data_IF_025404379622
#
_entry.id   IF_025404379622
#
_cell.length_a   1.000
_cell.length_b   1.000
_cell.length_c   1.000
_cell.angle_alpha   90.00
_cell.angle_beta   90.00
_cell.angle_gamma   90.00
#
_symmetry.space_group_name_H-M   'P 1'
#
loop_
_entity.id
_entity.type
_entity.pdbx_description
1 polymer ?
#
# COMPACT_ATOMS: atom_id res chain seq x y z
N UNK A 1 1.57 11.01 50.47
CA UNK A 1 0.92 9.88 49.74
C UNK A 1 1.33 10.68 48.61
N UNK A 2 2.71 10.52 47.25
CA UNK A 2 2.98 10.77 46.30
C UNK A 2 2.74 10.39 45.28
N UNK A 3 1.18 11.36 44.89
CA UNK A 3 0.42 10.90 43.93
C UNK A 3 0.76 11.55 42.16
N UNK A 4 1.25 10.45 41.57
CA UNK A 4 1.55 10.47 40.25
C UNK A 4 2.68 11.18 39.61
N UNK A 5 3.72 11.43 40.23
CA UNK A 5 5.31 11.45 39.69
C UNK A 5 5.52 11.39 37.88
N UNK A 6 4.60 12.62 37.47
CA UNK A 6 4.69 12.78 35.97
C UNK A 6 6.14 13.77 35.75
N UNK A 7 6.73 13.82 34.68
CA UNK A 7 7.82 13.99 34.52
C UNK A 7 7.57 14.78 32.85
N UNK A 8 8.09 16.01 32.27
CA UNK A 8 8.27 16.55 31.20
C UNK A 8 9.23 15.65 30.22
N UNK A 9 9.37 14.71 29.19
CA UNK A 9 9.87 13.97 28.14
C UNK A 9 10.50 14.19 26.86
N UNK A 10 11.38 14.68 26.13
CA UNK A 10 11.22 14.78 24.84
C UNK A 10 10.99 13.45 24.44
N UNK A 11 9.76 13.11 23.30
CA UNK A 11 10.00 11.52 22.46
C UNK A 11 10.99 12.02 21.53
N UNK A 12 11.87 10.85 21.25
CA UNK A 12 12.95 11.07 20.34
C UNK A 12 12.43 10.81 18.61
N UNK A 13 11.23 9.79 18.90
CA UNK A 13 10.70 9.39 17.53
C UNK A 13 9.45 9.70 17.42
N UNK A 14 8.56 10.51 16.52
CA UNK A 14 7.13 10.40 15.76
C UNK A 14 7.51 8.56 15.36
N UNK A 15 6.50 8.22 15.16
CA UNK A 15 6.05 6.66 15.09
C UNK A 15 6.59 6.16 13.21
N UNK A 16 7.24 7.22 12.69
CA UNK A 16 6.95 7.38 11.23
C UNK A 16 8.05 8.19 10.40
N UNK A 17 8.52 8.52 11.41
CA UNK A 17 9.87 9.93 10.56
C UNK A 17 10.94 9.39 10.54
N UNK A 18 11.38 8.09 10.59
CA UNK A 18 13.00 7.66 10.27
C UNK A 18 12.19 7.23 8.90
N UNK A 19 11.02 6.89 8.08
CA UNK A 19 10.65 6.15 7.08
C UNK A 19 10.66 7.45 5.60
N UNK A 20 10.70 8.51 6.64
CA UNK A 20 10.38 9.44 5.30
C UNK A 20 10.98 9.84 3.88
N UNK A 21 12.58 9.82 4.47
CA UNK A 21 13.75 9.84 3.87
C UNK A 21 14.55 8.86 3.35
N UNK A 22 14.10 7.90 3.53
CA UNK A 22 14.54 6.54 2.22
C UNK A 22 14.28 6.85 0.88
N UNK A 23 15.24 6.50 0.36
CA UNK A 23 15.25 6.79 -1.14
C UNK A 23 14.45 5.83 -2.28
N UNK A 24 13.70 4.77 -1.67
CA UNK A 24 12.79 3.96 -2.61
C UNK A 24 11.42 4.60 -2.03
N UNK A 25 11.16 5.49 -0.73
CA UNK A 25 10.13 5.92 -0.66
C UNK A 25 10.30 7.43 -0.99
N UNK A 26 11.81 8.19 -1.01
CA UNK A 26 11.62 9.71 -1.99
C UNK A 26 10.87 9.71 -3.22
N UNK A 27 11.70 8.77 -3.78
CA UNK A 27 11.93 8.15 -5.33
C UNK A 27 10.24 8.38 -5.74
N UNK A 28 9.56 7.10 -5.04
CA UNK A 28 7.94 6.76 -5.18
C UNK A 28 7.40 7.99 -4.99
N UNK A 29 7.39 8.97 -3.62
CA UNK A 29 6.88 9.51 -3.54
C UNK A 29 6.76 11.27 -4.62
N UNK A 30 8.45 11.25 -5.18
CA UNK A 30 8.17 12.61 -6.10
C UNK A 30 7.81 11.84 -7.58
N UNK A 31 8.39 10.87 -7.65
CA UNK A 31 8.48 10.60 -9.31
C UNK A 31 7.12 9.65 -9.94
N UNK A 32 6.32 9.56 -8.77
CA UNK A 32 5.23 8.41 -9.43
C UNK A 32 3.81 9.49 -8.85
N UNK A 33 3.88 9.46 -7.14
CA UNK A 33 2.73 10.30 -6.14
C UNK A 33 2.55 11.36 -6.10
N UNK A 34 3.48 12.30 -6.30
CA UNK A 34 2.99 14.02 -6.56
C UNK A 34 2.99 14.37 -7.67
N UNK A 35 3.35 13.72 -9.09
CA UNK A 35 2.98 13.75 -10.50
C UNK A 35 1.26 13.75 -10.90
N UNK A 36 1.31 12.23 -10.60
CA UNK A 36 -0.27 11.77 -10.76
C UNK A 36 -1.05 12.73 -9.33
N UNK A 37 -1.18 12.95 -8.73
CA UNK A 37 -1.74 13.82 -7.51
C UNK A 37 -1.86 14.70 -8.32
N UNK A 38 -0.73 15.81 -9.02
CA UNK A 38 -1.03 17.33 -9.23
C UNK A 38 -2.17 16.84 -10.88
N UNK A 39 -1.66 15.89 -11.78
CA UNK A 39 -2.66 15.70 -12.79
C UNK A 39 -4.39 15.99 -11.96
N UNK A 40 -4.43 15.22 -10.67
CA UNK A 40 -5.65 14.66 -10.15
C UNK A 40 -6.28 16.24 -9.53
N UNK A 41 -5.00 17.01 -8.80
CA UNK A 41 -5.47 18.15 -8.26
C UNK A 41 -5.67 19.12 -9.37
N UNK A 42 -5.68 19.21 -11.05
CA UNK A 42 -6.24 20.30 -11.64
C UNK A 42 -7.66 20.05 -12.21
N UNK A 43 -8.16 18.83 -11.67
CA UNK A 43 -9.23 18.43 -11.95
C UNK A 43 -10.14 18.56 -11.04
N UNK A 44 -9.51 18.84 -10.13
CA UNK A 44 -10.18 18.50 -8.61
C UNK A 44 -10.98 20.01 -8.16
N UNK A 45 -11.78 20.17 -7.29
CA UNK A 45 -12.40 21.70 -7.01
C UNK A 45 -11.09 22.59 -6.17
N UNK A 46 -11.04 23.88 -6.32
CA UNK A 46 -10.00 24.33 -5.84
C UNK A 46 -9.80 25.38 -4.69
N UNK A 47 -9.32 24.93 -3.34
CA UNK A 47 -10.00 26.01 -2.39
C UNK A 47 -8.62 27.07 -1.68
N UNK A 48 -8.95 28.20 -1.35
CA UNK A 48 -8.16 29.49 -0.75
C UNK A 48 -7.65 28.90 0.59
N UNK A 49 -6.47 29.59 1.50
CA UNK A 49 -6.17 29.38 2.52
C UNK A 49 -7.20 29.50 3.15
N UNK A 50 -8.26 29.70 3.71
CA UNK A 50 -9.38 30.15 4.35
C UNK A 50 -10.32 28.87 4.09
N UNK A 51 -10.42 27.49 3.41
CA UNK A 51 -11.16 26.76 3.36
C UNK A 51 -12.25 26.72 2.33
N UNK A 52 -12.44 28.06 1.48
CA UNK A 52 -13.20 28.92 1.01
C UNK A 52 -13.00 28.07 -0.82
N UNK A 53 -13.91 27.67 -1.25
CA UNK A 53 -14.11 27.76 -2.96
C UNK A 53 -13.85 28.76 -3.09
N UNK A 54 -12.66 29.41 -3.98
CA UNK A 54 -12.39 30.75 -4.28
C UNK A 54 -13.46 31.38 -5.04
N UNK A 55 -14.01 32.57 -4.51
CA UNK A 55 -13.37 33.45 -3.98
C UNK A 55 -13.69 34.21 -2.68
N UNK A 56 -13.10 34.66 -1.88
CA UNK A 56 -12.72 35.35 -0.58
C UNK A 56 -13.62 35.84 0.70
N UNK A 57 -13.08 35.82 1.82
CA UNK A 57 -13.26 35.92 2.89
C UNK A 57 -13.74 35.63 3.84
N UNK A 58 -13.36 35.03 5.34
CA UNK A 58 -13.47 35.45 6.92
C UNK A 58 -14.28 35.16 7.70
N UNK A 59 -14.75 34.17 8.59
CA UNK A 59 -13.62 34.08 10.10
C UNK A 59 -14.30 33.18 10.60
N UNK A 60 -13.20 32.11 11.60
CA UNK A 60 -13.23 32.07 13.36
C UNK A 60 -13.42 30.76 14.39
N UNK A 61 -13.35 30.48 14.73
CA UNK A 61 -11.95 29.54 15.50
C UNK A 61 -12.08 28.81 16.78
N UNK A 62 -12.13 28.10 17.10
CA UNK A 62 -11.07 27.77 18.46
C UNK A 62 -10.51 25.81 18.49
N UNK A 63 -9.24 25.70 19.72
CA UNK A 63 -8.64 24.43 19.98
C UNK A 63 -9.07 23.44 21.14
N UNK A 64 -8.30 22.41 20.90
CA UNK A 64 -8.43 21.45 22.28
C UNK A 64 -7.17 20.79 21.80
N UNK A 65 -6.29 20.70 22.53
CA UNK A 65 -4.97 20.09 22.51
C UNK A 65 -5.30 18.52 23.58
N UNK A 66 -4.98 17.38 23.34
CA UNK A 66 -4.76 16.15 24.30
C UNK A 66 -3.53 15.61 23.76
N UNK A 67 -2.59 14.76 24.12
CA UNK A 67 -1.36 14.11 24.31
C UNK A 67 -0.92 12.66 25.12
N UNK A 68 -0.49 11.32 24.28
CA UNK A 68 -0.14 10.04 25.01
C UNK A 68 -0.60 9.21 25.92
N UNK A 69 -1.45 8.26 25.05
CA UNK A 69 -1.93 7.18 25.58
C UNK A 69 -0.80 6.17 26.03
N UNK A 70 -0.63 5.25 27.31
CA UNK A 70 0.73 4.52 27.61
C UNK A 70 -0.58 3.33 27.09
N UNK A 71 0.33 2.43 26.13
CA UNK A 71 0.05 1.26 25.38
C UNK A 71 -0.88 0.46 26.59
N UNK A 72 -2.09 -0.39 27.22
CA UNK A 72 -2.28 -1.11 27.61
C UNK A 72 -2.46 -2.45 26.75
N UNK A 73 -2.10 -3.74 27.60
CA UNK A 73 -2.09 -4.79 26.63
C UNK A 73 -3.82 -5.02 26.45
N UNK A 74 -3.60 -5.73 24.90
CA UNK A 74 -5.54 -5.78 24.32
C UNK A 74 -5.64 -7.02 25.07
N UNK A 75 -6.40 -7.02 25.69
CA UNK A 75 -7.50 -7.68 26.29
C UNK A 75 -8.02 -8.69 25.37
N UNK A 76 -8.83 -9.76 25.80
CA UNK A 76 -9.32 -10.61 24.72
C UNK A 76 -10.66 -10.45 24.40
N UNK A 77 -10.97 -8.75 24.65
CA UNK A 77 -12.71 -8.36 24.67
C UNK A 77 -12.68 -8.55 23.07
N UNK A 78 -13.78 -8.41 22.56
CA UNK A 78 -14.37 -8.52 21.34
C UNK A 78 -13.53 -7.39 20.75
N UNK A 79 -13.61 -7.76 19.56
CA UNK A 79 -12.82 -6.67 18.13
C UNK A 79 -13.33 -6.76 16.96
N UNK A 80 -13.77 -5.48 16.55
CA UNK A 80 -14.26 -4.70 15.49
C UNK A 80 -13.66 -4.40 14.45
N UNK A 81 -13.40 -4.65 13.68
CA UNK A 81 -12.44 -3.85 12.15
C UNK A 81 -13.78 -3.28 11.28
N UNK A 82 -13.82 -1.98 10.86
CA UNK A 82 -13.81 -0.82 9.95
C UNK A 82 -13.11 -0.79 8.78
N UNK A 83 -13.88 -1.29 7.54
CA UNK A 83 -13.31 -0.83 6.23
C UNK A 83 -14.46 0.29 5.46
N UNK A 84 -14.04 1.28 4.80
CA UNK A 84 -14.97 2.24 4.54
C UNK A 84 -13.89 3.35 3.07
N UNK A 85 -14.64 3.85 2.84
CA UNK A 85 -14.14 4.66 1.43
C UNK A 85 -14.77 6.17 2.04
N UNK A 86 -13.88 7.42 2.00
CA UNK A 86 -14.20 8.79 2.11
C UNK A 86 -13.95 9.77 1.27
N UNK A 87 -14.63 10.19 0.58
CA UNK A 87 -14.37 11.45 -0.04
C UNK A 87 -13.90 13.01 0.99
N UNK A 88 -13.32 13.82 0.28
CA UNK A 88 -13.16 15.37 1.08
C UNK A 88 -14.68 16.28 0.46
N UNK A 89 -15.27 15.59 -0.74
CA UNK A 89 -16.20 16.27 -0.81
C UNK A 89 -17.61 15.84 -0.35
N UNK A 90 -17.91 14.41 -0.67
CA UNK A 90 -19.14 13.65 0.13
C UNK A 90 -19.12 13.27 1.48
N UNK A 91 -17.78 13.11 2.06
CA UNK A 91 -17.77 12.15 3.55
C UNK A 91 -18.01 10.34 2.88
N UNK A 92 -18.40 9.78 4.07
CA UNK A 92 -18.65 8.33 3.71
C UNK A 92 -18.74 8.16 2.44
N UNK A 93 -18.65 6.83 1.67
CA UNK A 93 -19.37 6.41 0.27
C UNK A 93 -20.66 6.14 0.82
N UNK A 94 -21.89 6.65 0.21
CA UNK A 94 -23.33 6.00 0.07
C UNK A 94 -23.48 6.21 -0.79
N UNK A 95 -24.87 5.99 -1.15
CA UNK A 95 -25.81 6.48 -2.32
C UNK A 95 -26.56 7.68 -1.55
N UNK A 96 -26.86 8.74 -2.40
CA UNK A 96 -27.74 10.02 -2.13
C UNK A 96 -28.61 9.56 -1.22
N UNK A 97 -29.42 8.52 -0.42
CA UNK A 97 -30.19 8.61 -0.21
C UNK A 97 -29.88 7.64 1.63
N UNK A 98 -28.25 7.68 1.62
CA UNK A 98 -27.60 7.14 2.50
C UNK A 98 -27.98 5.55 2.66
N UNK A 99 -29.13 5.23 1.74
CA UNK A 99 -29.11 3.50 2.03
C UNK A 99 -28.01 2.97 1.45
N UNK A 100 -27.32 2.56 0.36
CA UNK A 100 -26.44 2.28 0.40
C UNK A 100 -25.03 2.53 0.61
N UNK A 101 -24.19 1.77 1.70
CA UNK A 101 -23.35 2.17 2.07
C UNK A 101 -22.37 1.16 1.39
N UNK A 102 -20.86 0.92 1.57
CA UNK A 102 -20.04 0.30 1.35
C UNK A 102 -19.05 -0.58 2.81
N UNK A 103 -19.30 0.56 4.07
CA UNK A 103 -18.58 0.46 4.93
C UNK A 103 -18.95 -1.33 5.08
N UNK A 104 -18.19 -1.86 5.59
CA UNK A 104 -17.33 -3.35 6.16
C UNK A 104 -17.41 -3.03 7.26
N UNK A 105 -18.31 -4.12 8.43
CA UNK A 105 -18.02 -4.29 9.33
C UNK A 105 -17.18 -5.69 9.74
N UNK A 106 -16.34 -6.03 10.42
CA UNK A 106 -15.55 -7.38 10.38
C UNK A 106 -15.13 -7.57 11.48
N UNK A 107 -15.62 -8.72 12.49
CA UNK A 107 -15.54 -9.35 13.80
C UNK A 107 -14.05 -10.37 12.96
N UNK A 108 -13.07 -9.53 13.58
CA UNK A 108 -11.51 -10.72 13.02
C UNK A 108 -11.18 -11.78 14.26
N UNK A 109 -10.94 -12.92 14.07
CA UNK A 109 -10.05 -13.96 14.40
C UNK A 109 -10.40 -15.37 14.27
N UNK A 110 -9.42 -16.26 14.77
CA UNK A 110 -9.50 -17.47 13.93
C UNK A 110 -11.10 -18.56 14.67
N UNK A 111 -11.52 -17.46 15.37
CA UNK A 111 -12.85 -18.11 16.40
C UNK A 111 -14.07 -17.04 15.96
N UNK A 112 -13.86 -16.53 15.10
CA UNK A 112 -14.83 -15.31 14.63
C UNK A 112 -14.67 -15.73 12.63
N UNK A 113 -14.78 -14.40 12.10
CA UNK A 113 -15.42 -14.32 10.87
C UNK A 113 -13.45 -14.65 10.07
N UNK A 114 -12.66 -14.71 10.86
CA UNK A 114 -11.17 -15.35 9.99
C UNK A 114 -10.18 -13.78 9.93
N UNK A 115 -9.74 -13.58 8.93
CA UNK A 115 -8.87 -12.35 8.50
C UNK A 115 -9.57 -11.27 7.25
N UNK A 116 -9.38 -10.34 7.36
CA UNK A 116 -10.26 -9.57 6.11
C UNK A 116 -8.86 -9.72 5.15
N UNK A 117 -8.71 -10.31 3.81
CA UNK A 117 -8.13 -10.45 3.01
C UNK A 117 -8.21 -9.61 1.52
N UNK A 118 -7.35 -10.00 0.65
CA UNK A 118 -7.62 -9.36 -0.72
C UNK A 118 -8.78 -9.20 -1.25
N UNK A 119 -9.77 -10.41 -1.11
CA UNK A 119 -10.66 -10.91 -1.82
C UNK A 119 -12.07 -9.95 -1.63
N UNK A 120 -11.93 -9.89 -0.34
CA UNK A 120 -12.67 -8.82 0.71
C UNK A 120 -12.49 -7.32 0.32
N UNK A 121 -11.14 -7.15 0.40
CA UNK A 121 -10.89 -5.52 -0.43
C UNK A 121 -11.28 -5.64 -1.68
N UNK A 122 -11.71 -6.69 -2.15
CA UNK A 122 -11.85 -6.53 -3.61
C UNK A 122 -13.14 -6.44 -4.02
N UNK A 123 -14.20 -7.34 -3.25
CA UNK A 123 -15.45 -7.26 -3.14
C UNK A 123 -15.88 -5.74 -2.83
N UNK A 124 -15.40 -5.05 -1.65
CA UNK A 124 -15.99 -3.54 -1.43
C UNK A 124 -15.34 -2.91 -2.20
N UNK A 125 -14.33 -3.01 -2.99
CA UNK A 125 -14.01 -1.90 -3.85
C UNK A 125 -14.91 -1.94 -5.17
N UNK A 126 -15.72 -2.89 -5.70
CA UNK A 126 -16.47 -3.66 -6.27
C UNK A 126 -18.06 -2.79 -6.15
N UNK A 127 -18.24 -2.87 -4.81
CA UNK A 127 -19.43 -2.63 -4.70
C UNK A 127 -19.32 -0.82 -4.36
N UNK A 128 -18.43 0.01 -4.21
CA UNK A 128 -17.89 0.92 -4.21
C UNK A 128 -17.92 1.88 -5.76
N UNK A 129 -17.65 0.87 -6.76
CA UNK A 129 -17.12 0.96 -7.95
C UNK A 129 -19.07 0.86 -8.53
N UNK A 130 -19.72 -0.05 -7.88
CA UNK A 130 -21.14 0.14 -8.10
C UNK A 130 -21.86 1.30 -8.16
N UNK A 131 -21.54 1.75 -6.50
CA UNK A 131 -22.18 3.19 -5.85
C UNK A 131 -22.20 4.02 -6.87
N UNK A 132 -20.70 4.09 -7.21
CA UNK A 132 -20.20 5.38 -7.84
C UNK A 132 -20.97 5.53 -9.59
N UNK A 133 -20.77 4.79 -10.21
CA UNK A 133 -21.33 4.71 -11.58
C UNK A 133 -22.65 4.56 -11.49
N UNK A 134 -23.28 4.43 -10.45
CA UNK A 134 -24.60 4.44 -10.39
C UNK A 134 -25.49 6.25 -9.98
N UNK A 135 -24.83 6.57 -9.19
CA UNK A 135 -25.44 7.70 -8.56
C UNK A 135 -24.20 8.89 -8.96
N UNK A 136 -23.00 8.79 -9.39
CA UNK A 136 -22.16 9.71 -9.66
C UNK A 136 -21.54 9.29 -11.07
N UNK A 137 -22.49 9.54 -11.92
CA UNK A 137 -21.68 8.40 -13.07
C UNK A 137 -20.74 9.81 -13.83
N UNK A 138 -21.19 11.36 -14.05
CA UNK A 138 -20.52 12.64 -14.59
C UNK A 138 -19.07 12.89 -13.69
N UNK A 139 -18.92 12.07 -12.94
CA UNK A 139 -17.73 12.73 -12.08
C UNK A 139 -16.52 11.55 -12.87
N UNK A 140 -14.90 12.22 -12.55
CA UNK A 140 -14.08 11.19 -12.59
C UNK A 140 -13.81 10.79 -11.09
N UNK A 141 -13.56 9.22 -10.89
CA UNK A 141 -13.23 8.90 -9.60
C UNK A 141 -11.93 8.32 -9.52
N UNK A 142 -11.15 8.21 -8.83
CA UNK A 142 -10.12 7.59 -8.21
C UNK A 142 -10.11 6.97 -6.88
N UNK A 143 -9.76 6.01 -6.75
CA UNK A 143 -9.66 5.50 -5.58
C UNK A 143 -8.11 5.17 -5.28
N UNK A 144 -7.88 5.77 -3.94
CA UNK A 144 -7.05 6.07 -3.35
C UNK A 144 -6.17 4.95 -2.31
N UNK A 145 -5.72 4.18 -1.98
CA UNK A 145 -5.53 3.13 -1.08
C UNK A 145 -4.09 3.26 0.10
N UNK A 146 -4.25 2.68 1.16
CA UNK A 146 -2.53 2.78 1.96
C UNK A 146 -1.88 1.72 1.61
N UNK A 147 -0.40 1.90 1.47
CA UNK A 147 0.38 0.99 0.52
C UNK A 147 0.64 0.25 1.80
N UNK A 148 -0.03 -1.06 1.47
CA UNK A 148 0.02 -2.24 2.50
C UNK A 148 0.16 -3.34 1.81
N UNK A 149 0.71 -4.44 2.13
CA UNK A 149 0.89 -5.50 1.33
C UNK A 149 -0.30 -6.40 0.66
N UNK A 150 -1.68 -6.02 1.58
CA UNK A 150 -2.94 -6.83 1.37
C UNK A 150 -3.17 -6.27 -0.03
N UNK A 151 -3.56 -4.45 -0.08
CA UNK A 151 -4.35 -3.91 -1.60
C UNK A 151 -2.64 -4.44 -2.59
N UNK A 152 -1.73 -4.26 -2.32
CA UNK A 152 -0.61 -4.72 -3.16
C UNK A 152 -0.76 -6.10 -4.03
N UNK A 153 -1.67 -7.21 -3.51
CA UNK A 153 -1.26 -8.57 -3.75
C UNK A 153 -1.27 -8.36 -5.43
N UNK A 154 -0.66 -8.89 -5.90
CA UNK A 154 -0.98 -9.50 -7.37
C UNK A 154 -1.10 -10.95 -7.45
N UNK A 155 -1.83 -11.03 -8.84
CA UNK A 155 -2.24 -12.86 -9.15
C UNK A 155 -1.41 -13.32 -8.74
N UNK A 156 -1.74 -14.95 -8.56
CA UNK A 156 -0.93 -15.60 -7.90
C UNK A 156 -0.02 -16.46 -8.73
N UNK A 157 -0.40 -16.17 -10.44
CA UNK A 157 0.95 -16.72 -11.01
C UNK A 157 1.90 -15.17 -11.28
N UNK A 158 1.34 -13.95 -10.79
CA UNK A 158 1.89 -12.88 -11.62
C UNK A 158 3.80 -13.00 -11.31
N UNK A 159 4.27 -12.28 -12.15
CA UNK A 159 6.06 -12.56 -12.34
C UNK A 159 6.25 -11.97 -11.63
N UNK A 160 7.57 -12.60 -10.37
CA UNK A 160 8.40 -12.09 -9.77
C UNK A 160 9.68 -13.01 -9.60
N UNK A 161 10.64 -12.12 -9.18
CA UNK A 161 12.01 -12.18 -9.16
C UNK A 161 12.44 -13.25 -7.91
N UNK A 162 11.31 -13.26 -6.61
CA UNK A 162 11.32 -14.02 -5.82
C UNK A 162 11.42 -14.97 -5.78
N UNK A 163 12.77 -15.69 -5.01
CA UNK A 163 13.38 -16.95 -5.07
C UNK A 163 13.23 -17.88 -6.58
N UNK A 164 13.60 -17.36 -7.66
CA UNK A 164 14.04 -17.79 -8.72
C UNK A 164 15.22 -18.55 -8.82
N UNK A 165 15.35 -19.73 -9.16
CA UNK A 165 16.41 -20.33 -9.59
C UNK A 165 17.33 -20.26 -10.36
N UNK A 166 18.79 -19.39 -10.32
CA UNK A 166 19.42 -19.06 -11.29
C UNK A 166 19.60 -20.21 -12.75
N UNK A 167 19.40 -21.41 -12.63
CA UNK A 167 19.54 -22.50 -13.26
C UNK A 167 18.41 -23.66 -13.35
N UNK A 168 17.73 -24.33 -13.98
CA UNK A 168 17.03 -25.75 -14.23
C UNK A 168 17.75 -26.72 -13.72
N UNK A 169 16.55 -27.30 -12.83
CA UNK A 169 17.30 -28.59 -12.23
C UNK A 169 18.47 -29.53 -12.66
N UNK A 170 19.53 -29.48 -11.84
CA UNK A 170 20.89 -30.67 -12.35
C UNK A 170 20.07 -31.73 -12.27
N UNK A 171 20.06 -32.37 -14.09
CA UNK A 171 19.29 -33.31 -14.37
C UNK A 171 19.25 -34.74 -13.39
N UNK A 172 18.46 -35.76 -13.21
CA UNK A 172 18.43 -37.10 -14.12
C UNK A 172 16.90 -37.37 -14.69
N UNK A 173 17.53 -38.11 -15.79
CA UNK A 173 17.24 -38.03 -17.23
C UNK A 173 15.58 -37.59 -17.65
N UNK A 174 14.28 -37.25 -16.29
CA UNK A 174 13.11 -37.55 -17.34
C UNK A 174 12.56 -36.63 -15.76
N UNK A 175 11.49 -35.60 -16.16
CA UNK A 175 10.14 -35.25 -15.56
C UNK A 175 9.10 -35.94 -15.48
N UNK A 176 9.18 -36.11 -14.23
CA UNK A 176 8.27 -37.90 -13.91
C UNK A 176 6.73 -36.78 -13.80
N UNK A 177 6.48 -35.61 -14.15
CA UNK A 177 5.35 -34.67 -13.66
C UNK A 177 5.09 -34.58 -12.54
N UNK A 178 6.22 -34.99 -12.07
CA UNK A 178 5.40 -34.22 -10.43
C UNK A 178 6.74 -33.22 -9.74
N UNK A 179 5.40 -32.55 -8.87
CA UNK A 179 6.33 -31.38 -8.46
C UNK A 179 7.15 -32.07 -7.20
N UNK A 180 6.89 -33.15 -6.78
CA UNK A 180 7.31 -33.84 -5.56
C UNK A 180 8.22 -35.13 -6.06
N UNK A 181 9.74 -34.91 -6.18
CA UNK A 181 10.32 -36.23 -6.52
C UNK A 181 10.54 -37.23 -5.01
N UNK A 182 10.92 -37.88 -4.97
CA UNK A 182 11.42 -38.98 -3.68
C UNK A 182 12.27 -38.68 -2.85
N UNK A 183 12.23 -37.77 -2.01
CA UNK A 183 12.86 -37.31 -0.84
C UNK A 183 12.77 -35.25 -0.59
N UNK A 184 13.53 -34.96 0.20
CA UNK A 184 13.80 -33.74 0.31
C UNK A 184 13.92 -32.59 -0.33
N UNK A 185 13.47 -32.96 -1.65
CA UNK A 185 13.89 -31.65 -2.67
C UNK A 185 13.34 -31.98 -4.17
N UNK A 186 12.49 -30.59 -4.24
CA UNK A 186 11.23 -30.17 -5.31
C UNK A 186 12.45 -30.74 -6.55
N UNK A 187 11.91 -31.52 -7.78
CA UNK A 187 12.40 -31.17 -9.00
C UNK A 187 12.31 -30.41 -9.61
N UNK A 188 11.03 -29.76 -9.64
CA UNK A 188 10.77 -28.38 -11.00
C UNK A 188 10.69 -27.31 -9.57
N UNK A 189 10.80 -26.09 -9.79
CA UNK A 189 10.50 -24.27 -10.01
C UNK A 189 9.44 -24.34 -9.81
N UNK A 190 8.35 -23.52 -9.10
CA UNK A 190 6.83 -23.02 -9.34
C UNK A 190 6.75 -22.60 -8.31
N UNK A 191 5.28 -21.55 -8.04
CA UNK A 191 4.67 -20.59 -7.15
C UNK A 191 3.98 -21.85 -6.30
N UNK A 192 4.12 -21.59 -4.98
CA UNK A 192 3.51 -22.68 -4.10
C UNK A 192 2.11 -21.36 -3.57
N UNK A 193 1.15 -21.97 -4.09
CA UNK A 193 -0.67 -21.28 -3.79
C UNK A 193 -1.42 -22.10 -2.84
N UNK A 194 -2.23 -21.61 -1.68
CA UNK A 194 -3.09 -22.38 -1.14
C UNK A 194 -4.03 -22.85 -2.18
N UNK A 195 -4.53 -24.26 -1.65
CA UNK A 195 -5.45 -24.74 -2.09
C UNK A 195 -6.91 -24.51 -1.92
N UNK A 196 -7.95 -23.52 -2.73
CA UNK A 196 -9.48 -23.78 -2.46
C UNK A 196 -10.02 -24.60 -2.95
N UNK A 197 -11.52 -24.78 -2.19
CA UNK A 197 -12.45 -25.18 -2.58
C UNK A 197 -13.30 -24.73 -3.60
N UNK A 198 -14.55 -25.68 -3.75
CA UNK A 198 -15.52 -24.54 -4.80
C UNK A 198 -15.80 -23.60 -4.64
N UNK A 199 -15.79 -23.53 -3.15
CA UNK A 199 -16.56 -22.25 -2.17
C UNK A 199 -15.46 -21.19 -2.22
N UNK A 200 -14.02 -21.16 -2.57
CA UNK A 200 -13.00 -20.28 -2.41
C UNK A 200 -12.29 -20.43 -0.82
N UNK A 201 -13.26 -21.96 0.00
CA UNK A 201 -12.24 -21.88 1.06
C UNK A 201 -11.13 -22.55 1.19
N UNK A 202 -9.98 -21.95 1.68
CA UNK A 202 -8.99 -22.58 1.94
C UNK A 202 -8.97 -23.93 2.61
N UNK A 203 -8.23 -25.07 1.97
CA UNK A 203 -8.41 -26.85 2.53
C UNK A 203 -7.35 -27.15 3.48
N UNK A 204 -7.23 -27.19 4.25
CA UNK A 204 -6.31 -27.85 5.14
C UNK A 204 -6.06 -29.52 4.92
N UNK A 205 -4.78 -29.78 5.41
CA UNK A 205 -4.34 -31.38 5.66
C UNK A 205 -4.85 -31.45 6.76
N UNK A 206 -4.64 -32.97 6.97
CA UNK A 206 -5.04 -33.92 8.01
C UNK A 206 -4.11 -33.41 9.59
N UNK A 207 -2.91 -33.09 9.73
CA UNK A 207 -2.42 -32.33 9.92
C UNK A 207 -2.57 -30.69 10.87
N UNK A 208 -3.45 -30.34 10.11
CA UNK A 208 -4.20 -28.62 10.45
C UNK A 208 -3.37 -27.54 9.40
N UNK A 209 -2.33 -28.25 9.02
CA UNK A 209 -1.99 -27.00 7.97
C UNK A 209 -2.59 -26.74 6.79
N UNK A 210 -2.17 -25.65 6.26
CA UNK A 210 -2.39 -25.17 4.98
C UNK A 210 -2.28 -26.66 3.54
N UNK A 211 -3.17 -26.90 2.67
CA UNK A 211 -2.75 -27.58 1.51
C UNK A 211 -2.19 -26.84 0.60
N UNK A 212 -1.17 -26.58 -0.27
CA UNK A 212 -0.37 -25.75 -1.37
C UNK A 212 -0.24 -27.10 -2.46
N UNK A 213 -0.87 -26.22 -3.26
CA UNK A 213 0.28 -26.90 -4.72
C UNK A 213 0.61 -25.60 -5.63
N UNK A 214 1.93 -26.26 -6.56
CA UNK A 214 2.57 -25.69 -7.10
C UNK A 214 1.54 -25.23 -8.69
N UNK A 215 1.82 -23.73 -8.81
CA UNK A 215 1.03 -23.40 -10.07
C UNK A 215 2.53 -22.91 -11.47
N UNK A 216 2.51 -22.93 -12.20
CA UNK A 216 3.32 -22.00 -13.18
C UNK A 216 3.59 -20.73 -12.64
N UNK A 217 4.35 -19.88 -12.73
CA UNK A 217 4.51 -18.32 -13.15
C UNK A 217 3.92 -18.07 -14.67
N UNK A 218 3.16 -16.70 -14.89
CA UNK A 218 2.55 -16.45 -16.03
C UNK A 218 3.99 -15.93 -16.91
N UNK A 219 3.70 -15.62 -17.71
CA UNK A 219 4.61 -15.59 -19.07
C UNK A 219 5.17 -13.66 -18.69
N UNK A 220 6.34 -13.78 -19.09
CA UNK A 220 7.22 -12.04 -18.67
C UNK A 220 6.51 -11.50 -20.49
N UNK A 221 7.52 -10.39 -20.69
CA UNK A 221 7.16 -9.72 -22.07
C UNK A 221 9.02 -9.39 -22.13
N UNK A 222 8.72 -9.43 -23.83
CA UNK A 222 10.22 -8.95 -24.28
C UNK A 222 9.98 -7.57 -24.59
N UNK A 223 10.94 -6.66 -24.63
CA UNK A 223 10.95 -5.66 -25.44
C UNK A 223 9.86 -5.09 -26.31
N UNK A 224 9.54 -6.25 -27.69
CA UNK A 224 9.02 -5.65 -28.72
C UNK A 224 7.20 -6.20 -28.20
N UNK A 225 7.11 -6.57 -27.20
CA UNK A 225 5.63 -6.70 -26.39
C UNK A 225 5.06 -8.60 -26.71
N UNK A 226 5.92 -9.00 -27.00
CA UNK A 226 6.59 -10.34 -27.35
C UNK A 226 6.07 -11.15 -25.99
N UNK A 227 5.16 -12.36 -25.77
CA UNK A 227 5.42 -13.33 -24.29
C UNK A 227 6.62 -13.83 -24.37
N UNK A 228 7.03 -14.24 -23.26
CA UNK A 228 8.40 -14.60 -22.88
C UNK A 228 8.23 -15.92 -21.91
N UNK A 229 7.76 -16.96 -22.14
CA UNK A 229 7.60 -17.87 -21.24
C UNK A 229 8.75 -18.35 -20.56
N UNK A 230 8.70 -18.11 -19.17
CA UNK A 230 9.50 -19.04 -18.82
C UNK A 230 9.87 -20.25 -18.63
N UNK A 231 8.90 -21.05 -18.89
CA UNK A 231 9.35 -22.55 -18.96
C UNK A 231 9.49 -23.12 -20.35
N UNK A 232 10.03 -24.49 -20.35
CA UNK A 232 10.55 -24.67 -21.38
C UNK A 232 9.11 -25.30 -21.87
N UNK A 233 8.94 -25.45 -23.56
CA UNK A 233 7.87 -25.64 -24.31
C UNK A 233 7.84 -26.79 -24.58
N UNK A 234 6.21 -27.35 -24.88
CA UNK A 234 5.86 -28.82 -24.90
C UNK A 234 6.72 -29.87 -25.78
N UNK A 235 7.48 -28.94 -26.69
CA UNK A 235 8.17 -29.75 -27.82
C UNK A 235 9.77 -29.90 -27.24
N UNK A 236 10.60 -29.67 -26.11
CA UNK A 236 11.38 -29.67 -25.34
C UNK A 236 11.42 -30.91 -24.62
N UNK A 237 13.25 -31.44 -24.59
CA UNK A 237 13.07 -32.24 -23.76
C UNK A 237 12.87 -32.25 -22.02
N UNK A 238 13.14 -30.85 -21.83
CA UNK A 238 12.78 -30.54 -20.51
C UNK A 238 11.09 -29.84 -20.46
N UNK A 239 10.40 -30.20 -21.47
CA UNK A 239 8.85 -29.52 -21.09
C UNK A 239 8.37 -29.18 -19.82
N UNK A 240 7.98 -27.97 -19.59
CA UNK A 240 6.72 -27.39 -18.45
C UNK A 240 8.28 -27.49 -17.14
N UNK A 241 9.22 -27.65 -17.07
CA UNK A 241 10.37 -27.23 -16.31
C UNK A 241 10.71 -25.78 -16.59
N UNK A 242 10.86 -24.65 -15.14
CA UNK A 242 11.30 -23.71 -15.18
C UNK A 242 12.77 -23.94 -16.05
N UNK A 243 12.94 -22.71 -16.47
CA UNK A 243 14.08 -22.35 -17.66
C UNK A 243 15.60 -21.92 -16.48
N UNK A 244 14.99 -21.48 -15.24
CA UNK A 244 16.01 -20.44 -14.81
C UNK A 244 16.37 -19.06 -14.95
N UNK A 245 17.22 -18.25 -14.25
CA UNK A 245 16.98 -16.50 -14.85
C UNK A 245 18.16 -16.53 -15.54
N UNK A 246 19.13 -17.57 -15.65
CA UNK A 246 20.49 -17.37 -16.67
C UNK A 246 19.80 -17.59 -17.73
N UNK A 247 19.00 -18.33 -18.23
CA UNK A 247 18.35 -18.39 -19.66
C UNK A 247 17.38 -17.80 -19.87
N UNK A 248 16.49 -17.27 -18.90
CA UNK A 248 15.86 -16.07 -19.37
C UNK A 248 16.60 -14.71 -19.68
N UNK A 249 17.45 -14.65 -19.05
CA UNK A 249 18.47 -13.19 -19.24
C UNK A 249 18.90 -13.56 -20.77
N UNK A 250 19.57 -14.20 -20.86
CA UNK A 250 19.99 -14.60 -22.13
C UNK A 250 19.35 -14.49 -23.21
N UNK A 251 17.89 -15.29 -23.65
CA UNK A 251 16.74 -15.13 -24.11
C UNK A 251 16.51 -13.49 -24.24
N UNK A 252 16.85 -12.55 -23.16
CA UNK A 252 16.51 -11.43 -23.51
C UNK A 252 17.88 -10.22 -24.48
N UNK A 253 18.71 -10.91 -24.13
CA UNK A 253 19.91 -10.40 -24.96
C UNK A 253 21.35 -10.40 -24.00
N UNK A 254 20.98 -10.07 -22.61
CA UNK A 254 21.61 -10.00 -21.46
C UNK A 254 22.86 -10.94 -21.14
N UNK A 255 23.99 -10.27 -21.53
CA UNK A 255 25.62 -11.73 -20.76
C UNK A 255 25.23 -11.82 -19.36
N UNK A 256 25.35 -13.20 -19.06
CA UNK A 256 25.34 -13.56 -17.95
C UNK A 256 26.99 -13.73 -16.89
N UNK A 257 27.92 -13.07 -17.72
CA UNK A 257 29.40 -12.97 -17.76
C UNK A 257 29.11 -11.08 -17.37
N UNK A 258 29.91 -11.03 -16.02
CA UNK A 258 30.31 -9.71 -15.93
C UNK A 258 31.29 -9.13 -16.49
N UNK A 259 31.74 -7.93 -16.25
CA UNK A 259 32.64 -7.23 -16.83
C UNK A 259 34.38 -7.73 -16.26
N UNK A 260 33.73 -8.61 -14.98
CA UNK A 260 35.38 -9.64 -14.94
C UNK A 260 35.46 -10.69 -15.09
N UNK A 261 34.70 -11.04 -16.14
CA UNK A 261 34.27 -12.21 -17.50
C UNK A 261 34.27 -13.41 -16.39
N UNK A 262 33.53 -13.11 -15.11
CA UNK A 262 32.66 -14.25 -14.32
C UNK A 262 31.38 -14.57 -14.68
N UNK A 263 30.80 -15.44 -14.50
CA UNK A 263 29.37 -15.47 -14.29
C UNK A 263 28.59 -14.94 -13.12
N UNK A 264 27.70 -14.22 -13.65
CA UNK A 264 26.52 -13.78 -12.39
C UNK A 264 26.04 -14.79 -11.75
N UNK A 265 26.10 -14.04 -10.30
CA UNK A 265 25.46 -14.69 -9.34
C UNK A 265 24.17 -14.51 -8.94
N UNK A 266 23.15 -15.81 -8.74
CA UNK A 266 21.60 -15.49 -8.86
C UNK A 266 21.38 -14.43 -8.21
N UNK A 267 21.67 -14.30 -6.64
CA UNK A 267 21.43 -13.04 -5.58
C UNK A 267 22.76 -12.26 -4.99
N UNK A 268 22.80 -11.43 -5.07
CA UNK A 268 23.32 -10.57 -3.72
C UNK A 268 22.85 -10.85 -2.56
N UNK A 269 24.06 -11.10 -1.23
CA UNK A 269 23.16 -11.17 -0.21
C UNK A 269 22.08 -10.77 0.74
N UNK A 270 21.21 -11.28 0.72
CA UNK A 270 19.88 -10.25 1.19
C UNK A 270 19.65 -9.57 0.40
N UNK A 271 19.63 -9.56 -0.84
CA UNK A 271 18.89 -8.82 -2.06
C UNK A 271 19.85 -7.32 -1.55
N UNK A 272 20.80 -7.06 -1.04
CA UNK A 272 21.94 -5.86 -0.83
C UNK A 272 22.51 -5.71 -2.03
N UNK A 273 22.55 -5.34 -3.43
CA UNK A 273 22.83 -4.98 -4.64
C UNK A 273 23.28 -3.62 -4.37
N UNK A 274 24.50 -3.48 -4.79
CA UNK A 274 25.23 -2.21 -4.98
C UNK A 274 24.51 -0.90 -5.78
N UNK A 275 23.97 0.07 -5.08
CA UNK A 275 23.40 0.87 -6.11
C UNK A 275 24.40 1.48 -6.68
N UNK A 276 24.15 2.22 -7.67
CA UNK A 276 25.25 2.64 -8.77
C UNK A 276 24.92 3.81 -9.08
N UNK A 277 25.74 5.42 -9.54
CA UNK A 277 25.13 6.58 -9.49
C UNK A 277 24.17 6.67 -10.47
N UNK A 278 23.50 7.63 -10.65
CA UNK A 278 22.46 7.84 -11.45
C UNK A 278 22.73 7.99 -12.88
N UNK A 279 22.12 6.55 -14.21
CA UNK A 279 22.63 6.29 -15.48
C UNK A 279 23.10 5.38 -15.58
N UNK A 280 23.97 4.60 -14.61
CA UNK A 280 24.18 3.20 -14.48
C UNK A 280 23.62 2.17 -14.00
N UNK A 281 23.30 1.19 -14.46
CA UNK A 281 22.66 0.33 -14.49
C UNK A 281 23.48 -0.97 -13.19
N UNK A 282 23.30 -1.18 -12.48
CA UNK A 282 24.54 -2.27 -11.74
C UNK A 282 23.81 -3.85 -12.00
N UNK A 283 24.42 -4.32 -12.85
CA UNK A 283 24.54 -5.82 -13.17
C UNK A 283 24.78 -6.55 -12.45
N UNK A 284 24.49 -6.26 -11.10
CA UNK A 284 25.32 -7.29 -10.40
C UNK A 284 24.96 -9.24 -9.73
N UNK A 285 24.14 -9.32 -10.32
CA UNK A 285 23.61 -10.51 -9.94
C UNK A 285 21.87 -10.83 -10.99
N UNK A 286 21.77 -11.84 -11.49
CA UNK A 286 20.55 -12.11 -12.36
C UNK A 286 19.47 -11.93 -11.66
N UNK A 287 19.11 -11.74 -10.54
CA UNK A 287 17.83 -11.20 -9.50
C UNK A 287 17.68 -9.86 -9.78
N UNK A 288 18.87 -8.65 -9.51
CA UNK A 288 18.26 -7.44 -9.77
C UNK A 288 18.03 -6.79 -11.07
N UNK A 289 18.83 -7.51 -12.22
CA UNK A 289 18.57 -7.37 -13.89
C UNK A 289 17.48 -7.56 -14.27
N UNK A 290 16.75 -8.84 -14.02
CA UNK A 290 15.38 -9.07 -14.50
C UNK A 290 14.19 -8.25 -12.89
N UNK A 291 14.70 -7.68 -11.93
CA UNK A 291 13.76 -7.13 -10.98
C UNK A 291 13.43 -5.71 -11.34
N UNK A 292 14.64 -4.83 -12.29
CA UNK A 292 14.67 -4.03 -13.14
C UNK A 292 13.84 -3.79 -14.44
N UNK A 293 13.86 -5.15 -14.79
CA UNK A 293 13.16 -5.24 -16.21
C UNK A 293 11.80 -4.39 -16.14
N UNK A 294 11.09 -3.70 -17.71
CA UNK A 294 9.50 -2.86 -17.37
C UNK A 294 8.69 -4.00 -16.85
N UNK A 295 8.73 -5.21 -17.55
CA UNK A 295 7.51 -6.21 -17.11
C UNK A 295 7.40 -6.47 -15.82
N UNK A 296 8.98 -6.55 -14.97
CA UNK A 296 8.97 -7.13 -13.39
C UNK A 296 8.44 -5.78 -12.41
N UNK A 297 8.72 -4.66 -13.20
CA UNK A 297 8.50 -3.39 -11.94
C UNK A 297 6.90 -3.30 -12.61
N UNK A 298 6.03 -3.45 -13.50
CA UNK A 298 4.81 -2.92 -13.90
C UNK A 298 3.96 -3.91 -13.65
N UNK A 299 4.23 -4.72 -12.37
CA UNK A 299 3.20 -6.19 -12.41
C UNK A 299 2.00 -5.40 -11.66
N UNK A 300 1.04 -5.70 -12.26
CA UNK A 300 -0.11 -4.68 -11.71
C UNK A 300 -1.34 -5.47 -10.62
N UNK A 301 -1.07 -4.76 -9.22
CA UNK A 301 -2.36 -5.60 -8.32
C UNK A 301 -3.78 -5.83 -8.79
N UNK A 302 -3.80 -7.30 -8.07
CA UNK A 302 -5.87 -7.57 -8.69
C UNK A 302 -6.38 -6.18 -8.18
N UNK A 303 -6.40 -5.40 -7.27
CA UNK A 303 -7.05 -4.14 -7.42
C UNK A 303 -7.02 -3.23 -8.07
N UNK A 304 -5.59 -2.65 -8.99
CA UNK A 304 -5.74 -2.18 -9.86
C UNK A 304 -6.29 -2.49 -11.12
N UNK A 305 -5.85 -3.81 -11.58
CA UNK A 305 -6.56 -4.55 -12.61
C UNK A 305 -8.00 -4.26 -12.54
N UNK A 306 -9.13 -4.87 -11.27
CA UNK A 306 -10.23 -4.81 -10.76
C UNK A 306 -10.56 -3.57 -11.04
N UNK A 307 -9.92 -2.35 -10.87
CA UNK A 307 -10.81 -0.97 -10.76
C UNK A 307 -10.09 -0.33 -12.31
N UNK A 308 -9.17 -0.59 -13.43
CA UNK A 308 -8.96 -0.15 -14.55
C UNK A 308 -10.10 -0.97 -15.35
N UNK A 309 -10.20 -2.54 -14.93
CA UNK A 309 -11.49 -3.30 -15.90
C UNK A 309 -12.71 -2.38 -15.99
N UNK A 310 -12.90 -1.09 -14.86
CA UNK A 310 -14.16 -0.68 -14.64
C UNK A 310 -13.85 0.62 -15.27
N UNK A 311 -13.09 1.10 -15.62
CA UNK A 311 -12.70 2.38 -15.99
C UNK A 311 -12.09 3.43 -15.28
N UNK A 312 -12.05 2.71 -13.46
CA UNK A 312 -11.85 3.95 -12.52
C UNK A 312 -9.63 3.43 -12.62
N UNK A 313 -9.55 4.53 -11.85
CA UNK A 313 -7.83 4.83 -11.41
C UNK A 313 -8.04 4.22 -10.00
N UNK A 314 -7.17 3.73 -10.14
CA UNK A 314 -6.43 2.85 -8.45
C UNK A 314 -5.00 3.40 -8.54
N UNK A 315 -4.70 4.47 -7.14
CA UNK A 315 -3.47 4.66 -6.50
C UNK A 315 -2.90 4.21 -4.96
N UNK A 316 -2.01 4.79 -4.67
CA UNK A 316 -1.46 4.66 -3.49
C UNK A 316 -0.82 4.82 -2.67
N UNK A 317 -1.14 5.43 -1.77
CA UNK A 317 -0.16 6.65 -1.09
C UNK A 317 1.23 5.90 -0.66
N UNK A 318 1.91 6.79 -0.61
CA UNK A 318 3.53 6.37 -0.57
C UNK A 318 3.53 5.71 1.03
N UNK A 319 4.83 5.25 1.18
CA UNK A 319 4.95 4.22 2.42
C UNK A 319 5.10 5.91 3.26
N UNK A 320 4.57 5.31 4.62
CA UNK A 320 5.21 5.89 5.79
C UNK A 320 4.65 7.55 5.71
N UNK A 321 4.10 7.68 5.04
CA UNK A 321 3.05 9.03 4.65
C UNK A 321 1.75 8.98 4.78
N UNK A 322 1.64 8.90 6.61
CA UNK A 322 0.22 8.57 6.65
C UNK A 322 -0.61 9.76 7.09
N UNK A 323 0.09 10.61 6.93
CA UNK A 323 -0.59 12.45 6.80
C UNK A 323 -1.26 12.73 5.37
N UNK A 324 -0.80 12.35 4.52
CA UNK A 324 -1.05 11.86 3.62
C UNK A 324 -2.70 11.52 3.19
N UNK A 325 -3.11 10.67 4.05
CA UNK A 325 -4.46 9.55 4.07
C UNK A 325 -5.65 10.54 4.77
N UNK A 326 -6.33 10.63 3.96
CA UNK A 326 -7.67 11.26 4.71
C UNK A 326 -7.78 10.57 5.60
N UNK A 327 -8.59 9.39 5.53
CA UNK A 327 -8.88 8.19 6.10
C UNK A 327 -8.40 7.97 7.25
N UNK A 328 -7.35 8.59 7.62
CA UNK A 328 -6.62 8.50 9.34
C UNK A 328 -6.97 9.24 10.09
N UNK A 329 -7.33 10.39 9.12
CA UNK A 329 -7.75 11.54 10.72
C UNK A 329 -8.93 11.62 10.87
N UNK A 330 -10.22 10.91 9.85
CA UNK A 330 -11.41 10.23 10.54
C UNK A 330 -11.19 9.08 11.44
N UNK A 331 -10.36 8.44 11.19
CA UNK A 331 -9.80 6.96 12.57
C UNK A 331 -9.80 7.66 13.80
N UNK A 332 -8.50 8.90 13.80
CA UNK A 332 -8.54 9.70 14.95
C UNK A 332 -9.54 10.32 15.16
N UNK A 333 -10.36 11.04 14.58
CA UNK A 333 -11.57 11.53 15.30
C UNK A 333 -12.64 10.56 16.43
N UNK A 334 -12.74 10.13 15.29
CA UNK A 334 -13.99 8.66 15.58
C UNK A 334 -13.79 8.08 16.83
N UNK A 335 -11.92 7.53 17.03
CA UNK A 335 -11.71 7.31 18.29
C UNK A 335 -11.64 8.49 19.17
N UNK A 336 -11.63 9.55 18.67
CA UNK A 336 -11.72 10.45 20.28
C UNK A 336 -13.42 9.85 20.76
N UNK A 337 -14.35 10.50 19.59
CA UNK A 337 -15.60 10.25 20.04
C UNK A 337 -16.43 9.02 20.45
N UNK A 338 -15.66 7.83 20.16
CA UNK A 338 -15.68 7.10 21.15
C UNK A 338 -15.34 6.98 22.29
N UNK A 339 -14.18 7.16 22.92
CA UNK A 339 -13.61 7.40 24.07
C UNK A 339 -14.40 8.27 25.06
N UNK A 340 -15.50 9.32 24.27
CA UNK A 340 -16.57 9.73 24.68
C UNK A 340 -17.75 9.10 25.45
N UNK A 341 -18.21 8.09 24.87
CA UNK A 341 -19.05 7.03 25.45
C UNK A 341 -19.07 6.29 26.29
N UNK A 342 -20.08 5.48 26.95
CA UNK A 342 -19.89 4.44 28.20
C UNK A 342 -18.86 3.34 27.47
N UNK A 343 -18.31 2.75 28.62
CA UNK A 343 -17.96 1.64 28.43
C UNK A 343 -18.65 0.45 27.41
N UNK A 344 -18.61 0.09 26.18
CA UNK A 344 -18.84 -1.25 25.48
C UNK A 344 -18.82 -1.99 26.42
N UNK A 345 -20.43 -3.09 27.06
CA UNK A 345 -20.18 -4.19 27.66
C UNK A 345 -20.35 -5.46 26.84
N UNK A 346 -21.01 -5.49 25.75
CA UNK A 346 -21.39 -6.17 24.83
C UNK A 346 -20.92 -5.72 22.98
N UNK A 347 -20.85 -6.95 22.05
CA UNK A 347 -20.66 -6.75 21.11
C UNK A 347 -21.19 -5.68 20.38
N UNK A 348 -22.70 -5.71 20.73
CA UNK A 348 -23.86 -4.80 20.02
C UNK A 348 -23.60 -3.02 20.61
N UNK A 349 -23.38 -2.94 21.98
CA UNK A 349 -22.27 -1.80 22.53
C UNK A 349 -21.36 -1.21 22.06
N UNK A 350 -20.72 -2.38 21.47
CA UNK A 350 -18.85 -1.95 20.67
C UNK A 350 -19.78 -1.26 19.32
N UNK A 351 -20.67 -2.36 18.49
CA UNK A 351 -20.95 -2.20 17.24
C UNK A 351 -21.52 -0.78 17.18
N UNK A 352 -22.31 -0.40 17.99
CA UNK A 352 -23.57 0.61 18.24
C UNK A 352 -22.33 1.99 18.48
N UNK A 353 -21.74 1.72 19.40
CA UNK A 353 -20.96 3.13 19.33
C UNK A 353 -19.61 3.46 18.51
N UNK A 354 -19.51 2.10 17.90
CA UNK A 354 -18.22 2.72 16.89
C UNK A 354 -18.80 3.60 15.59
N UNK A 355 -20.17 2.75 15.21
CA UNK A 355 -21.15 3.58 13.83
C UNK A 355 -21.40 4.98 14.41
N UNK A 356 -21.72 5.30 15.76
CA UNK A 356 -22.46 6.35 16.24
C UNK A 356 -20.79 7.38 16.04
N UNK A 357 -19.62 6.74 16.41
CA UNK A 357 -18.63 7.77 16.19
C UNK A 357 -18.00 8.03 15.02
N UNK A 358 -18.27 7.10 13.96
CA UNK A 358 -17.94 7.41 12.36
C UNK A 358 -19.11 8.77 12.22
N UNK A 359 -20.55 8.19 12.40
CA UNK A 359 -21.10 9.34 11.24
C UNK A 359 -20.97 10.69 12.40
N UNK A 360 -20.12 11.30 13.69
CA UNK A 360 -20.31 12.43 14.15
C UNK A 360 -19.22 12.81 13.71
N UNK A 361 -18.18 12.37 12.79
CA UNK A 361 -17.00 12.77 11.93
C UNK A 361 -17.57 14.19 10.91
N UNK A 362 -17.27 15.15 11.10
CA UNK A 362 -17.56 16.50 10.49
C UNK A 362 -16.48 16.48 8.79
N UNK A 363 -17.06 16.61 8.22
CA UNK A 363 -16.53 16.88 7.01
C UNK A 363 -14.94 17.79 6.90
N UNK A 364 -14.72 18.52 7.25
CA UNK A 364 -14.37 19.46 7.81
C UNK A 364 -12.52 18.85 8.38
N UNK A 365 -12.68 17.65 8.78
CA UNK A 365 -12.06 16.56 9.26
C UNK A 365 -10.97 16.39 8.11
N UNK A 366 -11.58 15.78 7.35
CA UNK A 366 -10.80 15.31 6.00
C UNK A 366 -10.11 16.00 4.87
N UNK A 367 -10.48 18.02 5.44
CA UNK A 367 -9.63 18.24 4.54
C UNK A 367 -7.79 18.65 5.19
N UNK A 368 -7.43 18.02 6.21
CA UNK A 368 -6.50 18.50 7.20
C UNK A 368 -5.03 18.28 6.11
N UNK A 369 -5.31 16.71 5.46
CA UNK A 369 -4.41 15.96 4.08
C UNK A 369 -3.70 17.01 3.33
N UNK A 370 -4.93 17.37 2.60
CA UNK A 370 -4.53 18.43 1.38
C UNK A 370 -3.43 19.36 1.62
N UNK A 371 -3.18 19.77 2.90
CA UNK A 371 -2.19 20.72 3.82
C UNK A 371 -0.70 20.08 3.83
N UNK A 372 -0.60 18.91 4.17
CA UNK A 372 0.60 17.79 3.38
C UNK A 372 1.65 17.92 2.49
N UNK A 373 -0.21 17.99 1.75
CA UNK A 373 0.32 17.67 -0.17
C UNK A 373 0.46 18.65 -0.15
N UNK A 374 0.07 19.81 -0.28
CA UNK A 374 0.52 21.07 -0.72
C UNK A 374 1.96 21.32 -0.23
N UNK A 375 2.33 20.90 1.03
CA UNK A 375 3.69 21.19 1.40
C UNK A 375 5.12 20.61 0.87
N UNK A 376 4.34 19.41 0.45
CA UNK A 376 5.11 18.29 -0.43
C UNK A 376 5.55 18.82 -1.97
N UNK A 377 4.57 19.30 -2.32
CA UNK A 377 4.49 19.81 -3.56
C UNK A 377 5.56 20.93 -3.80
N UNK A 378 5.22 21.58 -2.72
CA UNK A 378 6.47 23.19 -2.70
C UNK A 378 7.58 21.92 -1.95
N UNK A 379 8.18 21.01 -2.22
CA UNK A 379 9.26 20.43 -1.96
C UNK A 379 9.46 20.44 0.01
N UNK A 380 8.57 20.84 0.96
CA UNK A 380 9.00 20.58 2.34
C UNK A 380 9.22 19.22 2.22
N UNK A 381 10.57 19.08 3.87
CA UNK A 381 10.31 17.98 4.00
C UNK A 381 9.13 17.45 5.16
N UNK A 382 9.17 16.20 5.85
CA UNK A 382 8.07 16.06 6.60
C UNK A 382 8.29 16.60 7.73
N UNK A 383 9.42 17.23 8.31
CA UNK A 383 9.83 18.06 9.63
C UNK A 383 8.64 18.90 9.36
N UNK A 384 8.83 19.61 8.04
CA UNK A 384 8.57 20.87 7.69
C UNK A 384 7.48 21.07 7.29
N UNK A 385 6.71 20.06 6.71
CA UNK A 385 5.50 20.04 6.27
C UNK A 385 4.52 19.70 7.36
N UNK A 386 4.85 19.30 8.80
CA UNK A 386 4.57 18.84 9.71
C UNK A 386 4.01 20.38 10.97
N UNK A 387 4.83 20.92 10.95
CA UNK A 387 5.47 22.43 11.50
C UNK A 387 4.68 23.37 10.37
N UNK A 388 4.41 23.12 8.99
CA UNK A 388 3.15 24.30 8.49
C UNK A 388 2.00 23.60 8.42
N UNK A 389 1.87 22.24 8.77
CA UNK A 389 0.21 22.03 8.66
C UNK A 389 0.11 22.69 10.35
N UNK A 390 1.12 22.34 11.02
CA UNK A 390 0.77 23.22 12.15
C UNK A 390 0.44 24.44 12.52
N UNK A 391 0.96 25.42 11.40
CA UNK A 391 0.96 27.05 11.64
C UNK A 391 0.12 27.45 11.20
N UNK A 392 -0.56 26.48 9.76
CA UNK A 392 -1.06 26.80 8.56
C UNK A 392 -2.71 26.28 9.00
N UNK A 393 -3.06 25.96 10.61
CA UNK A 393 -4.17 24.89 10.48
C UNK A 393 -5.62 25.70 9.82
N UNK A 394 -6.13 24.42 9.16
CA UNK A 394 -7.51 25.19 8.41
C UNK A 394 -7.21 25.46 7.19
N UNK A 395 -5.77 25.58 6.26
CA UNK A 395 -5.45 25.99 5.24
C UNK A 395 -5.32 24.34 4.26
N UNK A 396 -5.50 24.87 3.21
CA UNK A 396 -5.53 23.90 2.33
C UNK A 396 -4.32 23.44 1.54
N UNK A 397 -4.12 25.03 1.13
CA UNK A 397 -2.64 25.08 1.01
C UNK A 397 -1.64 26.15 1.32
N UNK A 398 -0.60 26.26 1.45
CA UNK A 398 0.38 26.83 2.35
C UNK A 398 0.87 28.21 0.95
N UNK A 399 0.73 29.22 2.00
CA UNK A 399 1.44 30.42 1.25
C UNK A 399 2.83 30.23 0.72
N UNK A 400 2.87 30.89 -0.18
CA UNK A 400 4.66 31.00 -1.20
C UNK A 400 5.51 31.15 -0.25
N UNK A 401 5.24 32.77 0.79
CA UNK A 401 6.12 32.89 1.32
C UNK A 401 6.84 32.15 2.79
N UNK A 402 6.12 30.78 2.70
CA UNK A 402 6.74 29.53 3.50
C UNK A 402 7.85 29.79 3.34
N UNK A 403 8.73 29.73 2.46
CA UNK A 403 10.24 29.46 2.88
C UNK A 403 11.06 30.49 3.11
N UNK A 404 10.79 32.26 2.77
CA UNK A 404 11.47 33.26 3.54
C UNK A 404 10.81 33.07 5.51
N UNK A 405 9.68 32.14 5.78
CA UNK A 405 9.77 31.89 6.93
C UNK A 405 10.11 31.13 7.79
N UNK A 406 10.59 29.58 6.83
CA UNK A 406 11.84 28.72 7.19
C UNK A 406 12.84 29.29 6.77
N UNK A 407 13.74 30.58 6.45
CA UNK A 407 14.63 31.19 6.01
C UNK A 407 15.54 31.97 7.15
N UNK A 408 14.08 32.19 7.73
CA UNK A 408 14.23 33.39 8.74
C UNK A 408 13.89 32.76 10.36
N UNK A 409 13.90 31.89 10.44
CA UNK A 409 13.92 30.96 11.23
C UNK A 409 15.07 30.91 12.48
N UNK A 410 15.49 31.27 13.44
CA UNK A 410 16.49 30.94 14.37
C UNK A 410 16.44 29.75 14.71
N UNK A 411 18.00 29.07 14.84
CA UNK A 411 18.63 27.91 14.42
C UNK A 411 18.10 26.95 15.47
N UNK A 412 16.57 26.32 15.37
CA UNK A 412 16.15 24.91 16.66
C UNK A 412 15.38 23.73 15.68
N UNK A 413 16.12 23.54 14.39
CA UNK A 413 15.78 22.61 14.06
C UNK A 413 17.01 22.24 13.71
N UNK A 414 17.09 20.33 13.73
CA UNK A 414 18.81 19.69 13.43
C UNK A 414 18.64 20.01 11.98
N UNK A 415 20.30 20.45 11.32
CA UNK A 415 20.46 20.42 9.70
C UNK A 415 20.47 18.86 9.27
N UNK A 416 20.25 18.56 8.09
CA UNK A 416 19.74 17.08 7.73
C UNK A 416 20.96 15.76 8.17
#
# INVERSE_FOLDING_TARGET
MKILGYRWKKTPTGQFVDGHERDDVVAYHQLVFLPVWEELLSVTHQYSLEGIECPSKSSGRHTVVCENAVPYAKGEGASLMVADFVSPDYGWLCSPDGNDKVRVLFKPGKAWEGYFMSDEILKQAKAAMDILQLHYPGKDHVFVFDNVTTHLKRASDAISVWRMPQNPPKYGREWDGSDFGTGKRPKNWGIEVNVTDKDGKLVYTADGTLLKKKIKMGDGEFLDGSPQSFYFPDRHKLAGVFKGMATILGERGYSTINEKGKKLRAECKGFKCAKLPPGEVARCCCCWILYNEPDFVGVESLLEAACKARGFRAIFFPKFHCELNFIEQCWGYSKRVYREFPPSLTEEDLERNVLAALEAIPIDAIHRSLCFMDAYRKGLNGKQAAWASKKYRGHRVLPERIFEELVSRPRHIPRP
#
